data_IF_722900616566
#
_entry.id   IF_722900616566
#
_cell.length_a   1.000
_cell.length_b   1.000
_cell.length_c   1.000
_cell.angle_alpha   90.00
_cell.angle_beta   90.00
_cell.angle_gamma   90.00
#
_symmetry.space_group_name_H-M   'P 1'
#
loop_
_entity.id
_entity.type
_entity.pdbx_description
1 polymer ?
#
# COMPACT_ATOMS: atom_id res chain seq x y z
N UNK A 1 -7.84 7.03 -23.21
CA UNK A 1 -7.23 7.52 -21.69
C UNK A 1 -8.54 7.14 -20.73
N UNK A 2 -7.32 6.46 -19.94
CA UNK A 2 -7.87 5.39 -18.86
C UNK A 2 -8.15 6.53 -17.53
N UNK A 3 -10.04 6.47 -17.36
CA UNK A 3 -10.72 8.09 -16.47
C UNK A 3 -10.42 6.34 -15.37
N UNK A 4 -9.25 6.39 -14.12
CA UNK A 4 -8.88 5.91 -12.90
C UNK A 4 -9.62 6.76 -12.25
N UNK A 5 -11.07 6.61 -11.86
CA UNK A 5 -11.78 7.26 -10.32
C UNK A 5 -10.58 7.35 -9.75
N UNK A 6 -10.37 8.29 -8.39
CA UNK A 6 -9.67 8.86 -7.16
C UNK A 6 -10.58 7.65 -6.68
N UNK A 7 -10.18 6.47 -5.55
CA UNK A 7 -10.88 6.26 -4.14
C UNK A 7 -11.34 7.29 -3.47
N UNK A 8 -12.44 7.41 -2.93
CA UNK A 8 -13.14 7.97 -1.85
C UNK A 8 -12.87 7.77 -0.48
N UNK A 9 -11.82 8.48 0.04
CA UNK A 9 -11.61 7.96 1.39
C UNK A 9 -12.80 8.16 2.19
N UNK A 10 -13.49 7.34 2.69
CA UNK A 10 -14.73 7.80 4.16
C UNK A 10 -13.79 8.81 5.17
N UNK A 11 -14.46 9.97 5.84
CA UNK A 11 -13.80 10.48 6.89
C UNK A 11 -13.35 9.61 8.26
N UNK A 12 -12.64 9.90 9.12
CA UNK A 12 -12.01 8.76 9.71
C UNK A 12 -13.03 7.60 10.60
N UNK A 13 -12.94 6.50 9.99
CA UNK A 13 -13.55 5.59 11.27
C UNK A 13 -12.17 5.04 12.34
N UNK A 14 -12.48 5.53 13.38
CA UNK A 14 -11.58 5.32 14.72
C UNK A 14 -10.44 4.15 14.12
N UNK A 15 -9.30 4.73 13.66
CA UNK A 15 -8.73 4.00 12.91
C UNK A 15 -7.95 2.79 13.37
N UNK A 16 -8.20 2.29 14.98
CA UNK A 16 -7.57 1.59 16.14
C UNK A 16 -8.02 0.45 16.14
N UNK A 17 -9.28 0.43 15.65
CA UNK A 17 -10.23 -0.91 15.76
C UNK A 17 -9.72 -2.05 14.76
N UNK A 18 -9.68 -3.19 15.01
CA UNK A 18 -8.80 -4.69 14.60
C UNK A 18 -9.30 -4.38 13.00
N UNK A 19 -11.05 -4.81 13.18
CA UNK A 19 -11.77 -4.32 11.79
C UNK A 19 -11.31 -3.37 11.19
N UNK A 20 -11.19 -2.05 11.31
CA UNK A 20 -10.80 -1.66 10.18
C UNK A 20 -9.36 -1.18 9.75
N UNK A 21 -8.51 -1.54 10.64
CA UNK A 21 -7.04 -2.15 9.77
C UNK A 21 -7.35 -3.57 8.66
N UNK A 22 -8.28 -4.21 9.35
CA UNK A 22 -8.66 -5.39 8.43
C UNK A 22 -9.41 -4.87 6.75
N UNK A 23 -10.32 -4.08 6.77
CA UNK A 23 -10.82 -3.10 5.94
C UNK A 23 -9.91 -2.42 5.32
N UNK A 24 -8.84 -1.91 5.75
CA UNK A 24 -7.73 -1.00 4.90
C UNK A 24 -7.05 -1.81 3.91
N UNK A 25 -6.63 -3.13 4.67
CA UNK A 25 -5.90 -4.37 3.88
C UNK A 25 -6.36 -5.16 2.98
N UNK A 26 -7.80 -5.22 3.27
CA UNK A 26 -8.42 -5.66 2.21
C UNK A 26 -8.80 -4.69 1.09
N UNK A 27 -9.14 -3.45 1.24
CA UNK A 27 -8.96 -2.44 0.16
C UNK A 27 -7.47 -2.37 -0.84
N UNK A 28 -6.50 -2.62 -0.16
CA UNK A 28 -5.28 -2.00 -0.29
C UNK A 28 -4.77 -3.78 -1.31
N UNK A 29 -5.45 -5.16 -1.11
CA UNK A 29 -5.05 -5.47 -1.84
C UNK A 29 -6.01 -5.90 -3.27
N UNK A 30 -7.66 -5.18 -2.94
CA UNK A 30 -8.71 -5.53 -3.68
C UNK A 30 -7.95 -4.34 -5.25
N UNK A 31 -7.65 -3.24 -4.50
CA UNK A 31 -6.84 -2.62 -5.55
C UNK A 31 -5.47 -2.52 -6.13
N UNK A 32 -4.91 -3.73 -5.62
CA UNK A 32 -3.79 -4.30 -6.26
C UNK A 32 -4.12 -5.50 -7.20
N UNK A 33 -5.12 -6.09 -7.05
CA UNK A 33 -5.51 -7.34 -8.02
C UNK A 33 -6.08 -6.52 -9.00
N UNK A 34 -7.00 -5.45 -8.88
CA UNK A 34 -7.77 -4.75 -10.06
C UNK A 34 -6.66 -3.98 -10.87
N UNK A 35 -5.45 -3.26 -10.53
CA UNK A 35 -4.62 -2.68 -11.02
C UNK A 35 -3.61 -3.25 -11.70
N UNK A 36 -3.00 -4.94 -11.01
CA UNK A 36 -2.18 -5.75 -11.70
C UNK A 36 -2.61 -5.95 -12.82
N UNK A 37 -4.26 -6.43 -13.01
CA UNK A 37 -5.01 -7.28 -14.24
C UNK A 37 -4.75 -6.09 -15.19
N UNK A 38 -4.95 -4.92 -14.95
CA UNK A 38 -4.94 -3.44 -15.85
C UNK A 38 -3.90 -3.45 -16.37
N UNK A 39 -2.44 -3.44 -15.12
CA UNK A 39 -1.41 -2.76 -15.90
C UNK A 39 -0.06 -3.62 -16.04
N UNK A 40 -0.12 -4.35 -14.94
CA UNK A 40 1.07 -5.41 -14.73
C UNK A 40 1.70 -5.43 -13.58
N UNK A 41 2.56 -6.33 -13.50
CA UNK A 41 3.24 -6.30 -11.79
C UNK A 41 3.83 -5.27 -12.07
N UNK A 42 4.88 -4.94 -13.06
CA UNK A 42 5.70 -3.92 -13.39
C UNK A 42 5.52 -2.73 -13.22
N UNK A 43 4.40 -2.55 -13.57
CA UNK A 43 4.05 -1.09 -13.52
C UNK A 43 3.25 -1.03 -12.45
N UNK A 44 2.82 -1.47 -11.88
CA UNK A 44 2.29 -1.27 -10.61
C UNK A 44 3.18 -1.21 -9.40
N UNK A 45 4.54 -2.14 -9.30
CA UNK A 45 5.99 -1.86 -8.89
C UNK A 45 6.05 -0.10 -8.62
N UNK A 46 6.06 0.32 -9.82
CA UNK A 46 6.24 1.98 -10.27
C UNK A 46 5.46 2.44 -9.28
N UNK A 47 3.79 2.59 -9.23
CA UNK A 47 2.91 3.34 -8.64
C UNK A 47 3.18 3.02 -7.28
N UNK A 48 3.35 1.80 -6.53
CA UNK A 48 3.70 2.21 -5.33
C UNK A 48 5.57 2.49 -5.00
N UNK A 49 6.56 2.45 -5.57
CA UNK A 49 7.93 3.52 -5.59
C UNK A 49 7.45 4.75 -5.18
N UNK A 50 6.59 5.22 -6.59
CA UNK A 50 6.36 6.79 -6.53
C UNK A 50 5.36 7.20 -5.51
N UNK A 51 4.09 6.26 -4.72
CA UNK A 51 3.66 6.94 -3.76
C UNK A 51 4.15 7.13 -2.42
N UNK A 52 4.83 5.86 -2.52
CA UNK A 52 5.68 5.53 -1.06
C UNK A 52 6.92 6.94 -1.07
N UNK A 53 7.73 7.20 -1.98
CA UNK A 53 7.91 8.27 -1.99
C UNK A 53 7.46 9.47 -1.91
N UNK A 54 6.23 10.05 -2.29
CA UNK A 54 5.28 10.73 -1.86
C UNK A 54 5.25 10.99 -0.47
N UNK A 55 4.84 10.10 0.00
CA UNK A 55 4.23 9.44 1.43
C UNK A 55 5.26 10.12 1.99
N UNK A 56 6.66 9.62 2.07
CA UNK A 56 7.93 9.83 3.15
C UNK A 56 8.42 11.57 2.73
N UNK A 57 7.88 11.86 1.49
CA UNK A 57 8.62 13.21 1.65
C UNK A 57 7.18 14.10 2.38
N UNK A 58 5.96 13.61 2.36
CA UNK A 58 5.33 14.33 3.21
C UNK A 58 5.26 14.78 4.62
N UNK A 59 5.46 16.45 4.86
CA UNK A 59 5.64 16.98 6.20
C UNK A 59 4.99 16.80 7.38
N UNK A 60 3.79 15.94 6.87
CA UNK A 60 2.61 15.41 8.08
C UNK A 60 2.89 14.45 8.29
N UNK A 61 3.87 13.67 7.78
CA UNK A 61 3.78 11.76 8.10
C UNK A 61 4.87 11.83 9.07
N UNK A 62 5.00 10.83 10.37
CA UNK A 62 5.98 10.76 10.88
C UNK A 62 7.16 10.23 10.93
N UNK A 63 8.13 10.35 10.58
CA UNK A 63 9.55 9.83 10.69
C UNK A 63 9.41 8.67 11.19
N UNK A 64 9.22 8.33 12.64
CA UNK A 64 9.19 7.30 13.16
C UNK A 64 8.28 5.98 12.35
N UNK A 65 7.25 6.37 12.04
CA UNK A 65 6.05 5.44 11.14
C UNK A 65 7.33 5.11 9.77
N UNK A 66 7.95 6.02 8.90
CA UNK A 66 8.60 6.02 7.92
C UNK A 66 9.83 5.09 8.36
N UNK A 67 10.48 5.29 9.46
CA UNK A 67 11.13 4.09 9.81
C UNK A 67 11.07 2.82 10.23
N UNK A 68 10.09 2.79 10.76
CA UNK A 68 9.58 1.16 11.05
C UNK A 68 8.92 0.76 9.74
N UNK A 69 8.49 1.00 9.00
CA UNK A 69 8.38 0.99 7.64
C UNK A 69 9.12 0.53 6.51
N UNK A 70 10.40 0.83 6.94
CA UNK A 70 11.28 0.35 6.09
C UNK A 70 12.44 -0.31 6.89
N UNK A 71 12.32 -0.56 8.02
CA UNK A 71 13.04 -1.72 8.78
C UNK A 71 12.21 -2.72 8.46
N UNK A 72 10.50 -2.93 8.59
CA UNK A 72 9.48 -4.04 8.00
C UNK A 72 10.05 -4.81 6.68
N UNK A 73 10.12 -3.85 6.03
CA UNK A 73 10.81 -3.81 3.96
C UNK A 73 11.68 -4.61 4.10
N UNK A 74 12.93 -4.76 4.96
CA UNK A 74 14.19 -4.68 4.98
C UNK A 74 13.94 -6.04 5.86
N UNK A 75 13.14 -6.34 6.13
CA UNK A 75 12.89 -7.72 7.27
C UNK A 75 12.46 -8.72 5.57
N UNK A 76 11.36 -8.26 4.95
CA UNK A 76 10.64 -9.32 4.32
C UNK A 76 11.35 -9.32 3.30
N UNK A 77 12.33 -8.40 2.39
CA UNK A 77 12.89 -8.73 1.62
C UNK A 77 14.37 -9.93 1.91
N UNK A 78 14.21 -9.52 3.08
CA UNK A 78 14.93 -10.88 3.70
C UNK A 78 15.03 -11.89 3.65
N UNK A 79 13.96 -12.05 3.86
CA UNK A 79 12.84 -13.46 4.41
C UNK A 79 12.72 -13.95 2.83
N UNK A 80 13.29 -15.20 2.17
CA UNK A 80 13.24 -16.13 0.85
C UNK A 80 11.75 -16.72 0.70
N UNK A 81 10.46 -16.09 1.58
CA UNK A 81 9.54 -16.69 1.56
C UNK A 81 7.97 -16.14 0.57
N UNK A 82 8.15 -17.09 -0.67
CA UNK A 82 7.38 -16.64 -1.54
C UNK A 82 5.92 -15.83 -1.04
N UNK A 83 5.96 -14.59 -1.22
CA UNK A 83 4.44 -13.85 -0.98
C UNK A 83 4.14 -14.99 -1.86
N UNK A 84 2.66 -15.37 -1.65
CA UNK A 84 1.47 -16.06 -1.82
C UNK A 84 0.52 -14.54 -1.77
N UNK A 85 1.23 -13.86 -2.13
CA UNK A 85 0.35 -12.19 -2.43
C UNK A 85 -0.46 -12.27 -3.82
N UNK A 86 -0.64 -13.77 -4.67
CA UNK A 86 -1.58 -13.92 -5.90
C UNK A 86 -2.84 -14.80 -5.66
N UNK A 87 -2.85 -15.00 -4.71
CA UNK A 87 -4.42 -16.02 -4.52
C UNK A 87 -5.45 -14.85 -4.29
#
# INVERSE_FOLDING_TARGET
MSNLKPPHFPEHPSSESPRAREELADRLRSFHREQVQQLGQSEMLKVYCRTLSNWILNPTTSAYQIAMLCDELSLVARSEDRDDWEL
#
